data_IF_369704679371
#
_entry.id   IF_369704679371
#
_cell.length_a   1.000
_cell.length_b   1.000
_cell.length_c   1.000
_cell.angle_alpha   90.00
_cell.angle_beta   90.00
_cell.angle_gamma   90.00
#
_symmetry.space_group_name_H-M   'P 1'
#
loop_
_entity.id
_entity.type
_entity.pdbx_description
1 polymer ?
#
# COMPACT_ATOMS: atom_id res chain seq x y z
N UNK A 1 1.55 -14.98 25.22
CA UNK A 1 2.55 -15.88 25.26
C UNK A 1 2.27 -16.83 24.16
N UNK A 2 0.90 -17.30 24.10
CA UNK A 2 0.24 -18.50 23.09
C UNK A 2 0.44 -17.88 21.76
N UNK A 3 -0.24 -16.96 21.41
CA UNK A 3 -0.35 -16.22 20.37
C UNK A 3 1.07 -16.07 19.95
N UNK A 4 2.47 -15.45 20.46
CA UNK A 4 3.46 -14.96 20.12
C UNK A 4 4.36 -16.01 20.05
N UNK A 5 4.24 -16.74 20.50
CA UNK A 5 5.59 -18.23 20.97
C UNK A 5 6.56 -18.67 19.55
N UNK A 6 5.52 -18.87 18.15
CA UNK A 6 5.97 -19.28 16.98
C UNK A 6 6.85 -17.52 16.26
N UNK A 7 6.92 -16.35 16.72
CA UNK A 7 7.22 -15.62 16.17
C UNK A 7 9.01 -15.51 16.65
N UNK A 8 9.93 -15.66 15.41
CA UNK A 8 11.55 -15.19 16.29
C UNK A 8 11.83 -14.09 15.08
N UNK A 9 12.55 -13.31 16.10
CA UNK A 9 13.37 -12.01 15.44
C UNK A 9 14.63 -13.18 14.69
N UNK A 10 14.71 -11.87 13.37
CA UNK A 10 15.58 -12.00 12.24
C UNK A 10 16.40 -10.91 12.32
N UNK A 11 16.01 -9.74 12.61
CA UNK A 11 17.02 -8.45 12.59
C UNK A 11 17.96 -8.09 13.38
N UNK A 12 19.00 -8.38 13.03
CA UNK A 12 20.00 -8.18 14.54
C UNK A 12 19.97 -6.68 15.14
N UNK A 13 18.98 -5.95 14.75
CA UNK A 13 18.87 -4.29 15.71
C UNK A 13 17.98 -4.98 16.41
N UNK A 14 16.83 -6.09 16.65
CA UNK A 14 16.32 -6.72 17.50
C UNK A 14 17.16 -7.49 18.59
N UNK A 15 17.23 -6.58 19.91
CA UNK A 15 17.88 -7.14 21.43
C UNK A 15 17.53 -7.97 21.93
N UNK A 16 15.87 -7.26 22.10
CA UNK A 16 14.98 -8.31 23.05
C UNK A 16 14.03 -7.88 22.40
N UNK A 17 12.44 -9.13 21.91
CA UNK A 17 11.50 -8.74 21.31
C UNK A 17 10.25 -8.80 22.54
N UNK A 18 8.99 -9.73 21.61
CA UNK A 18 7.72 -9.69 22.72
C UNK A 18 8.49 -10.51 23.94
N UNK A 19 7.73 -10.59 25.21
CA UNK A 19 7.97 -11.06 26.40
C UNK A 19 8.35 -10.43 27.56
N UNK A 20 8.25 -9.06 27.20
CA UNK A 20 8.89 -7.80 28.60
C UNK A 20 8.00 -6.62 28.40
N UNK A 21 8.03 -5.74 29.52
CA UNK A 21 7.58 -4.64 29.12
C UNK A 21 7.70 -3.43 27.74
N UNK A 22 8.84 -3.77 27.45
CA UNK A 22 9.77 -3.34 26.34
C UNK A 22 10.39 -3.89 25.44
N UNK A 23 10.22 -3.86 24.24
CA UNK A 23 11.20 -4.18 23.55
C UNK A 23 12.78 -3.28 23.22
N UNK A 24 13.36 -3.85 22.95
CA UNK A 24 15.03 -3.20 23.26
C UNK A 24 15.74 -3.57 21.74
N UNK A 25 15.87 -2.03 20.48
CA UNK A 25 16.61 -2.31 19.26
C UNK A 25 17.60 -1.60 19.55
N UNK A 26 18.63 -1.49 18.71
CA UNK A 26 19.94 -1.51 18.97
C UNK A 26 19.55 -0.47 17.26
N UNK A 27 20.21 0.88 17.24
CA UNK A 27 20.64 1.57 16.14
C UNK A 27 22.09 1.26 15.74
N UNK A 28 21.90 1.10 14.14
CA UNK A 28 23.22 1.52 13.26
C UNK A 28 23.53 2.81 13.55
N UNK A 29 24.75 3.28 13.68
CA UNK A 29 25.60 4.26 13.90
C UNK A 29 25.34 5.61 12.59
N UNK A 30 25.10 4.88 11.56
CA UNK A 30 25.24 5.67 10.14
C UNK A 30 23.47 5.62 9.21
N UNK A 31 22.24 5.34 10.12
CA UNK A 31 21.27 4.99 9.86
C UNK A 31 20.35 5.60 10.68
N UNK A 32 19.44 6.14 9.79
CA UNK A 32 18.09 7.13 10.28
C UNK A 32 17.02 6.03 10.70
N UNK A 33 16.40 6.04 11.84
CA UNK A 33 14.93 4.96 11.37
C UNK A 33 14.16 6.17 11.35
N UNK A 34 13.04 4.95 10.76
CA UNK A 34 12.07 5.38 9.62
C UNK A 34 10.30 4.63 11.06
N UNK A 35 9.97 6.07 11.18
CA UNK A 35 8.77 5.02 12.10
C UNK A 35 7.26 5.68 10.83
N UNK A 36 6.49 4.08 11.02
CA UNK A 36 5.13 5.31 10.16
C UNK A 36 4.11 4.40 11.33
N UNK A 37 2.94 4.57 11.32
CA UNK A 37 1.67 3.70 12.12
C UNK A 37 0.20 4.13 11.04
N UNK A 38 -0.62 3.05 10.95
CA UNK A 38 -2.02 2.87 10.01
C UNK A 38 -2.56 2.40 11.32
N UNK A 39 -3.92 2.70 11.35
CA UNK A 39 -5.10 2.05 11.88
C UNK A 39 -5.95 1.41 10.79
N UNK A 40 -6.86 -0.02 11.14
CA UNK A 40 -7.45 -0.54 10.66
C UNK A 40 -8.78 -0.80 11.41
N UNK A 41 -10.21 -0.03 10.95
CA UNK A 41 -11.11 -0.02 12.05
C UNK A 41 -12.50 -1.17 10.86
N UNK A 42 -12.75 -2.14 11.82
CA UNK A 42 -13.93 -2.57 11.06
C UNK A 42 -15.16 -1.74 10.67
N UNK A 43 -15.82 -2.05 9.45
CA UNK A 43 -16.80 -1.21 8.72
C UNK A 43 -16.52 0.29 8.20
N UNK A 44 -15.30 0.41 8.31
CA UNK A 44 -14.19 1.58 7.75
C UNK A 44 -13.45 1.37 6.42
N UNK A 45 -12.46 0.02 7.27
CA UNK A 45 -11.27 0.11 5.67
C UNK A 45 -11.87 -1.73 5.83
N UNK A 46 -12.40 -2.10 6.39
CA UNK A 46 -12.67 -3.75 6.14
C UNK A 46 -13.66 -3.85 6.58
N UNK A 47 -14.73 -5.44 6.27
CA UNK A 47 -15.99 -5.80 6.41
C UNK A 47 -15.63 -7.40 6.77
N UNK A 48 -15.68 -7.64 7.77
CA UNK A 48 -15.69 -8.98 8.23
C UNK A 48 -16.71 -10.40 7.57
N UNK A 49 -17.49 -9.60 6.92
CA UNK A 49 -18.24 -10.50 6.02
C UNK A 49 -18.30 -10.83 4.86
N UNK A 50 -16.78 -10.79 4.37
CA UNK A 50 -15.97 -10.71 3.46
C UNK A 50 -14.33 -10.94 3.25
N UNK A 51 -13.85 -10.42 4.47
CA UNK A 51 -12.66 -10.45 4.71
C UNK A 51 -11.75 -11.17 5.55
N UNK A 52 -10.91 -12.34 5.57
CA UNK A 52 -10.96 -13.52 6.15
C UNK A 52 -9.76 -12.89 7.13
N UNK A 53 -9.93 -13.04 8.46
CA UNK A 53 -9.10 -12.59 9.44
C UNK A 53 -7.51 -12.78 8.99
N UNK A 54 -7.44 -13.73 8.45
CA UNK A 54 -5.48 -13.92 8.01
C UNK A 54 -5.03 -13.38 6.89
N UNK A 55 -6.53 -12.58 5.80
CA UNK A 55 -6.05 -11.70 5.13
C UNK A 55 -5.83 -10.53 5.70
N UNK A 56 -6.68 -10.25 6.81
CA UNK A 56 -6.56 -8.98 7.10
C UNK A 56 -5.36 -8.83 7.48
N UNK A 57 -4.89 -9.75 8.45
CA UNK A 57 -3.82 -9.91 9.75
C UNK A 57 -2.56 -10.06 8.68
N UNK A 58 -2.71 -10.07 7.49
CA UNK A 58 -1.31 -10.24 6.52
C UNK A 58 -1.34 -8.71 5.89
N UNK A 59 -2.37 -8.27 5.23
CA UNK A 59 -2.88 -6.53 5.01
C UNK A 59 -2.40 -5.57 5.74
N UNK A 60 -2.80 -5.67 7.46
CA UNK A 60 -2.22 -4.83 8.30
C UNK A 60 -1.00 -4.40 8.47
N UNK A 61 -0.12 -6.05 8.23
CA UNK A 61 1.18 -5.82 8.17
C UNK A 61 1.97 -4.87 7.02
N UNK A 62 1.27 -5.54 5.73
CA UNK A 62 1.73 -4.69 4.12
C UNK A 62 1.49 -3.72 3.90
N UNK A 63 0.22 -3.13 4.21
CA UNK A 63 0.11 -1.59 4.36
C UNK A 63 1.13 -0.42 4.71
N UNK A 64 1.34 -0.80 6.43
CA UNK A 64 2.85 -0.26 7.14
C UNK A 64 4.21 -0.41 6.19
N UNK A 65 4.09 -1.67 5.96
CA UNK A 65 6.28 -1.94 5.64
C UNK A 65 5.85 -1.25 3.93
N UNK A 66 4.71 -0.83 3.02
CA UNK A 66 4.99 0.04 2.14
C UNK A 66 4.85 1.56 2.81
N UNK A 67 4.87 2.13 3.50
CA UNK A 67 5.15 3.36 3.98
C UNK A 67 6.85 3.69 3.87
N UNK A 68 7.30 2.28 4.74
CA UNK A 68 8.62 2.64 4.45
C UNK A 68 9.50 2.15 3.41
N UNK A 69 8.76 1.46 2.42
CA UNK A 69 9.37 1.02 1.11
C UNK A 69 9.27 2.60 0.33
N UNK A 70 7.88 3.42 0.73
CA UNK A 70 7.90 4.92 0.22
C UNK A 70 8.87 5.41 0.47
N UNK A 71 9.90 5.80 1.70
CA UNK A 71 10.70 6.43 2.19
C UNK A 71 12.01 6.28 1.84
N UNK A 72 12.00 5.01 0.75
CA UNK A 72 12.96 4.28 0.03
C UNK A 72 14.15 3.45 1.24
N UNK A 73 13.37 3.10 2.12
CA UNK A 73 14.09 2.25 3.19
C UNK A 73 13.38 0.76 3.60
N UNK A 74 13.98 0.12 4.56
CA UNK A 74 14.20 -1.17 4.66
C UNK A 74 13.25 -1.22 6.30
N UNK A 75 11.67 -1.87 6.36
CA UNK A 75 11.44 -2.15 7.49
C UNK A 75 11.80 -3.69 8.15
N UNK A 76 12.22 -3.02 9.33
CA UNK A 76 12.80 -3.94 10.10
C UNK A 76 11.68 -4.49 11.42
N UNK A 77 11.28 -4.12 11.85
CA UNK A 77 9.99 -4.35 13.28
C UNK A 77 8.80 -3.77 13.43
N UNK A 78 7.90 -4.47 13.58
CA UNK A 78 6.37 -3.76 13.69
C UNK A 78 6.30 -4.13 15.20
N UNK A 79 4.73 -3.08 15.83
CA UNK A 79 4.37 -3.52 16.93
C UNK A 79 2.71 -3.42 16.89
N UNK A 80 2.15 -4.01 17.47
CA UNK A 80 0.71 -4.47 16.80
C UNK A 80 -0.40 -4.71 17.89
N UNK A 81 -0.98 -3.32 18.04
CA UNK A 81 -1.75 -3.34 18.95
C UNK A 81 -3.54 -3.67 18.75
N UNK A 82 -4.64 -4.35 19.38
CA UNK A 82 -5.74 -5.03 18.94
C UNK A 82 -6.61 -4.54 19.65
N UNK A 83 -7.93 -3.96 19.09
CA UNK A 83 -9.10 -3.69 20.22
C UNK A 83 -10.08 -4.67 19.61
N UNK A 84 -10.66 -5.61 20.33
CA UNK A 84 -11.71 -6.62 20.39
C UNK A 84 -12.70 -6.45 20.88
N UNK A 85 -14.36 -6.80 20.34
CA UNK A 85 -15.08 -6.96 20.96
C UNK A 85 -15.20 -8.65 21.76
N UNK A 86 -16.32 -8.76 22.26
CA UNK A 86 -16.45 -10.25 22.97
C UNK A 86 -17.30 -11.48 22.45
N UNK A 87 -17.45 -10.97 21.03
CA UNK A 87 -17.87 -12.11 19.77
C UNK A 87 -16.73 -12.16 19.65
N UNK A 88 -15.07 -11.83 19.44
CA UNK A 88 -14.30 -12.97 18.79
C UNK A 88 -13.65 -13.62 19.90
N UNK A 89 -13.88 -15.43 19.44
CA UNK A 89 -12.90 -16.00 20.32
C UNK A 89 -11.54 -16.41 20.33
N UNK A 90 -10.98 -16.62 20.82
CA UNK A 90 -9.72 -17.13 20.66
C UNK A 90 -8.96 -17.40 19.31
N UNK A 91 -9.69 -18.45 18.71
CA UNK A 91 -9.26 -19.07 17.70
C UNK A 91 -9.40 -18.05 16.32
N UNK A 92 -10.21 -16.72 16.54
CA UNK A 92 -9.94 -15.92 15.43
C UNK A 92 -9.11 -15.27 15.68
N UNK A 93 -8.99 -14.91 17.10
CA UNK A 93 -7.46 -14.18 17.15
C UNK A 93 -6.21 -14.60 16.66
N UNK A 94 -6.31 -16.19 16.79
CA UNK A 94 -4.89 -16.79 16.37
C UNK A 94 -4.68 -16.66 14.58
N UNK A 95 -6.06 -16.85 13.91
CA UNK A 95 -6.13 -16.56 13.04
C UNK A 95 -5.93 -15.43 12.06
N UNK A 96 -6.03 -14.35 12.75
CA UNK A 96 -5.51 -13.12 12.60
C UNK A 96 -4.25 -12.80 12.60
N UNK A 97 -3.21 -13.32 13.72
CA UNK A 97 -2.28 -13.28 13.74
C UNK A 97 -1.26 -14.44 12.87
N UNK A 98 -2.11 -15.59 12.46
CA UNK A 98 -1.62 -16.51 11.46
C UNK A 98 -1.27 -15.69 10.61
N UNK A 99 -1.84 -14.42 10.09
CA UNK A 99 -1.52 -13.25 8.80
C UNK A 99 -0.94 -12.54 9.11
N UNK A 100 -0.76 -11.74 10.10
CA UNK A 100 0.70 -11.23 10.72
C UNK A 100 1.94 -12.08 10.88
N UNK A 101 2.00 -13.42 11.17
CA UNK A 101 3.37 -13.70 10.79
C UNK A 101 3.54 -14.00 9.83
N UNK A 102 2.78 -14.70 8.56
CA UNK A 102 3.02 -14.74 7.18
C UNK A 102 3.43 -13.66 6.51
N UNK A 103 2.84 -12.42 6.80
CA UNK A 103 3.30 -11.50 6.04
C UNK A 103 5.19 -11.15 6.77
N UNK A 104 4.86 -10.86 8.25
CA UNK A 104 6.42 -10.94 9.16
C UNK A 104 7.51 -12.03 8.28
N UNK A 105 7.35 -13.18 7.92
CA UNK A 105 8.06 -13.93 7.39
C UNK A 105 8.16 -13.26 5.59
N UNK A 106 7.41 -12.85 5.27
CA UNK A 106 7.51 -12.66 3.38
C UNK A 106 8.16 -11.38 3.63
N UNK A 107 8.30 -10.02 4.59
CA UNK A 107 9.15 -8.69 4.46
C UNK A 107 10.10 -8.95 5.71
N UNK A 108 10.41 -10.17 5.98
CA UNK A 108 11.60 -10.11 6.78
C UNK A 108 11.28 -8.66 7.81
N UNK A 109 10.56 -8.64 8.71
CA UNK A 109 10.05 -7.85 9.88
C UNK A 109 9.95 -8.75 11.11
N UNK A 110 10.27 -8.44 12.50
CA UNK A 110 10.02 -9.01 13.45
C UNK A 110 8.83 -8.61 14.45
N UNK A 111 7.94 -9.09 15.05
CA UNK A 111 7.07 -8.72 15.88
C UNK A 111 7.70 -8.28 17.10
N UNK A 112 7.44 -6.95 17.54
CA UNK A 112 8.49 -6.74 18.61
C UNK A 112 7.75 -7.16 20.03
N UNK A 113 6.33 -6.21 19.82
CA UNK A 113 5.36 -6.05 20.96
C UNK A 113 4.23 -5.81 20.42
N UNK A 114 3.31 -5.11 21.20
CA UNK A 114 2.05 -4.26 21.07
C UNK A 114 1.00 -4.89 21.95
N UNK A 115 -0.68 -4.97 21.85
CA UNK A 115 -1.21 -4.45 23.03
C UNK A 115 -2.59 -5.16 22.86
N UNK A 116 -3.40 -5.94 23.85
CA UNK A 116 -4.63 -6.22 23.43
C UNK A 116 -6.49 -5.77 24.54
N UNK A 117 -6.60 -5.05 23.97
CA UNK A 117 -7.93 -4.31 24.87
C UNK A 117 -8.91 -4.85 24.04
N UNK A 118 -9.97 -4.49 25.29
CA UNK A 118 -11.27 -4.94 25.00
C UNK A 118 -11.98 -3.32 23.87
N UNK A 119 -13.01 -3.88 22.49
CA UNK A 119 -13.81 -2.77 21.92
C UNK A 119 -15.23 -3.06 22.63
N UNK A 120 -16.00 -2.10 22.05
CA UNK A 120 -17.71 -2.04 22.45
C UNK A 120 -18.33 -2.87 21.58
N UNK A 121 -17.45 -2.71 20.01
CA UNK A 121 -18.18 -2.73 18.78
C UNK A 121 -16.74 -2.88 17.90
N UNK A 122 -16.82 -3.99 17.25
CA UNK A 122 -16.14 -4.38 16.60
C UNK A 122 -14.50 -4.63 16.19
N UNK A 123 -13.87 -4.72 15.57
CA UNK A 123 -12.02 -5.30 15.69
C UNK A 123 -11.43 -3.65 14.79
N UNK A 124 -10.79 -3.29 15.95
CA UNK A 124 -9.67 -2.25 15.59
C UNK A 124 -8.20 -2.96 15.84
N UNK A 125 -7.71 -2.86 14.79
CA UNK A 125 -5.87 -2.95 14.63
C UNK A 125 -4.83 -1.77 14.20
N UNK A 126 -4.46 -1.95 14.92
CA UNK A 126 -3.04 -0.87 15.36
C UNK A 126 -1.93 -1.35 14.96
N UNK A 127 -0.83 -1.20 14.08
CA UNK A 127 0.33 -1.66 13.66
C UNK A 127 1.21 -0.46 13.56
N UNK A 128 2.43 -0.70 14.10
CA UNK A 128 3.55 0.73 13.83
C UNK A 128 4.63 0.01 13.64
N UNK A 129 5.48 0.26 12.34
CA UNK A 129 6.55 -0.21 11.97
C UNK A 129 7.63 0.76 12.01
N UNK A 130 8.68 -0.10 12.46
CA UNK A 130 9.99 0.44 12.70
C UNK A 130 10.90 -0.17 11.16
N UNK A 131 11.88 1.38 10.59
CA UNK A 131 12.42 0.57 9.50
C UNK A 131 13.81 1.41 9.29
N UNK A 132 14.54 1.25 8.57
CA UNK A 132 15.68 1.76 8.15
C UNK A 132 16.29 2.25 7.15
N UNK A 133 16.92 3.73 6.95
CA UNK A 133 17.44 3.60 5.65
C UNK A 133 18.84 4.84 5.92
N UNK A 134 20.02 4.76 5.41
CA UNK A 134 21.34 5.69 5.26
C UNK A 134 20.42 7.14 5.03
N UNK A 135 20.84 8.00 5.11
CA UNK A 135 20.35 9.84 5.06
C UNK A 135 20.30 9.92 3.82
N UNK A 136 21.62 9.64 3.07
CA UNK A 136 21.43 9.72 1.34
C UNK A 136 20.74 8.72 0.86
N UNK A 137 20.25 7.99 1.09
CA UNK A 137 19.35 6.83 0.58
C UNK A 137 17.51 7.33 0.72
N UNK A 138 17.35 7.91 2.03
CA UNK A 138 16.21 8.50 2.40
C UNK A 138 14.90 9.28 1.01
N UNK A 139 14.12 8.86 0.42
CA UNK A 139 13.29 9.64 -0.62
C UNK A 139 12.19 10.16 0.47
N UNK A 140 11.67 11.65 -0.11
CA UNK A 140 11.10 12.71 0.37
C UNK A 140 9.39 12.37 -0.36
N UNK A 141 8.60 12.88 0.10
CA UNK A 141 7.56 12.82 -0.81
C UNK A 141 7.71 14.68 -1.53
N UNK A 142 8.51 15.26 -0.89
CA UNK A 142 9.20 16.42 -1.81
C UNK A 142 10.62 16.42 -2.08
N UNK A 143 10.82 16.88 -3.42
CA UNK A 143 11.95 16.85 -3.69
C UNK A 143 11.93 16.72 -5.98
N UNK A 144 10.41 16.43 -6.05
CA UNK A 144 10.30 16.36 -7.53
C UNK A 144 10.93 17.89 -8.24
N UNK A 145 12.48 17.56 -9.10
CA UNK A 145 12.25 18.59 -10.38
C UNK A 145 11.77 18.43 -11.42
N UNK A 146 11.55 20.16 -12.33
CA UNK A 146 10.68 19.47 -13.65
C UNK A 146 11.52 19.46 -14.64
N UNK A 147 11.21 18.76 -15.38
CA UNK A 147 11.83 17.39 -16.10
C UNK A 147 11.99 15.89 -15.66
N UNK A 148 11.75 15.86 -14.28
CA UNK A 148 11.57 14.44 -13.82
C UNK A 148 10.90 13.89 -14.82
N UNK A 149 10.98 12.52 -14.92
CA UNK A 149 10.23 11.25 -15.19
C UNK A 149 9.71 11.14 -14.20
N UNK A 150 8.17 10.86 -14.52
CA UNK A 150 6.88 9.74 -13.48
C UNK A 150 6.93 8.64 -13.56
N UNK A 151 7.23 7.97 -12.30
CA UNK A 151 7.19 6.39 -12.36
C UNK A 151 6.23 5.90 -11.56
N UNK A 152 5.70 4.70 -12.06
CA UNK A 152 4.86 3.93 -10.61
C UNK A 152 5.09 2.69 -10.99
N UNK A 153 4.97 1.99 -10.27
CA UNK A 153 5.70 0.46 -9.94
C UNK A 153 4.37 -0.91 -10.45
N UNK A 154 4.54 -1.99 -10.95
CA UNK A 154 3.28 -2.79 -11.58
C UNK A 154 2.82 -1.65 -11.97
N UNK A 155 1.04 -2.25 -11.63
CA UNK A 155 -0.16 -2.07 -11.82
C UNK A 155 -1.28 -1.70 -11.41
N UNK A 156 -2.52 -0.85 -11.92
CA UNK A 156 -3.47 0.22 -10.67
C UNK A 156 -4.62 -0.30 -10.78
N UNK A 157 -5.26 -0.08 -10.22
CA UNK A 157 -7.56 -0.45 -10.20
C UNK A 157 -7.50 -1.83 -9.78
N UNK A 158 -6.61 -2.60 -9.71
CA UNK A 158 -7.38 -3.93 -9.21
C UNK A 158 -8.00 -4.01 -8.09
N UNK A 159 -7.03 -3.55 -6.83
CA UNK A 159 -7.40 -3.39 -5.75
C UNK A 159 -8.86 -2.77 -5.50
N UNK A 160 -9.36 -2.16 -5.89
CA UNK A 160 -10.39 -1.56 -6.00
C UNK A 160 -11.40 -2.10 -7.00
N UNK A 161 -11.41 -3.03 -8.31
CA UNK A 161 -12.58 -3.83 -8.63
C UNK A 161 -12.30 -5.26 -7.29
N UNK A 162 -11.77 -5.46 -7.34
CA UNK A 162 -11.55 -6.86 -5.80
C UNK A 162 -13.06 -6.18 -4.92
N UNK A 163 -12.59 -5.11 -4.18
CA UNK A 163 -13.80 -4.24 -3.71
C UNK A 163 -14.82 -4.18 -4.12
N UNK A 164 -15.46 -3.80 -5.16
CA UNK A 164 -16.40 -3.53 -5.84
C UNK A 164 -17.10 -5.19 -5.88
N UNK A 165 -16.29 -6.18 -6.34
CA UNK A 165 -17.00 -7.52 -6.45
C UNK A 165 -17.29 -7.85 -4.84
N UNK A 166 -16.30 -8.04 -4.24
CA UNK A 166 -17.03 -8.39 -2.86
C UNK A 166 -18.05 -7.44 -1.94
N UNK A 167 -18.12 -6.45 -2.55
CA UNK A 167 -19.50 -5.80 -1.79
C UNK A 167 -20.03 -6.04 -2.77
N UNK A 168 -20.65 -6.38 -4.11
CA UNK A 168 -21.91 -6.69 -5.05
C UNK A 168 -22.04 -7.70 -4.31
N UNK A 169 -21.07 -8.89 -4.39
CA UNK A 169 -21.47 -10.47 -3.68
C UNK A 169 -22.27 -10.60 -2.39
N UNK A 170 -21.25 -9.52 -1.38
CA UNK A 170 -22.31 -9.45 -0.06
C UNK A 170 -23.74 -8.60 -0.46
N UNK A 171 -23.90 -8.08 -1.18
CA UNK A 171 -25.55 -7.46 -1.38
C UNK A 171 -26.21 -8.47 -2.00
N UNK A 172 -25.93 -9.32 -2.90
CA UNK A 172 -26.82 -10.11 -3.76
C UNK A 172 -27.08 -11.18 -2.50
N UNK A 173 -25.56 -11.72 -1.61
CA UNK A 173 -25.92 -12.56 -0.28
C UNK A 173 -26.88 -12.41 0.29
N UNK A 174 -26.73 -10.26 0.47
CA UNK A 174 -28.06 -9.74 1.78
C UNK A 174 -29.17 -9.77 1.55
N UNK A 175 -29.38 -10.24 -0.09
CA UNK A 175 -31.22 -9.85 -0.47
C UNK A 175 -31.28 -11.67 -0.93
N UNK A 176 -30.73 -12.11 -1.11
CA UNK A 176 -30.77 -13.77 -1.13
C UNK A 176 -30.02 -14.41 -0.66
N UNK A 177 -30.37 -14.95 0.63
CA UNK A 177 -29.32 -16.30 1.46
C UNK A 177 -28.71 -17.50 0.60
N UNK A 178 -29.99 -17.67 0.04
CA UNK A 178 -29.65 -18.74 -1.06
C UNK A 178 -29.00 -19.08 -2.36
N UNK A 179 -28.22 -17.67 -2.47
CA UNK A 179 -27.36 -17.77 -3.45
C UNK A 179 -25.90 -18.02 -2.71
N UNK A 180 -25.02 -18.62 -3.61
CA UNK A 180 -23.58 -18.72 -2.97
C UNK A 180 -23.04 -17.49 -3.84
N UNK A 181 -22.29 -16.99 -3.01
CA UNK A 181 -21.18 -16.11 -3.42
C UNK A 181 -20.30 -16.36 -5.01
N UNK A 182 -20.16 -15.62 -5.99
CA UNK A 182 -19.33 -16.30 -7.18
C UNK A 182 -18.35 -15.22 -7.02
N UNK A 183 -16.97 -16.04 -6.65
CA UNK A 183 -15.92 -15.23 -6.96
C UNK A 183 -14.98 -15.49 -7.77
N UNK A 184 -15.57 -16.76 -8.73
CA UNK A 184 -14.58 -17.57 -9.52
C UNK A 184 -14.05 -16.38 -10.34
N UNK A 185 -12.90 -16.59 -11.11
CA UNK A 185 -12.04 -15.93 -12.59
C UNK A 185 -11.56 -14.44 -12.04
N UNK A 186 -11.82 -14.06 -10.84
CA UNK A 186 -11.43 -12.52 -9.81
C UNK A 186 -10.17 -13.00 -9.14
N UNK A 187 -9.78 -14.02 -8.80
CA UNK A 187 -8.44 -13.89 -7.86
C UNK A 187 -7.55 -13.23 -8.30
N UNK A 188 -6.92 -12.66 -9.19
CA UNK A 188 -6.22 -11.40 -9.24
C UNK A 188 -6.55 -10.75 -8.69
N UNK A 189 -7.64 -9.72 -8.76
CA UNK A 189 -8.49 -8.36 -8.04
C UNK A 189 -9.10 -8.94 -6.76
N UNK A 190 -9.03 -10.34 -6.60
CA UNK A 190 -9.98 -10.62 -5.24
C UNK A 190 -8.08 -10.36 -3.93
N UNK A 191 -6.98 -11.05 -4.70
CA UNK A 191 -6.11 -10.38 -3.80
C UNK A 191 -5.16 -9.60 -3.75
N UNK A 192 -5.25 -8.95 -4.89
CA UNK A 192 -4.60 -7.24 -4.52
C UNK A 192 -5.55 -6.38 -3.63
N UNK A 193 -6.54 -6.51 -3.39
CA UNK A 193 -7.96 -6.23 -2.53
C UNK A 193 -7.67 -6.64 -1.02
N UNK A 194 -7.47 -7.67 -0.92
CA UNK A 194 -7.41 -8.54 0.75
C UNK A 194 -6.70 -9.24 1.25
N UNK A 195 -5.24 -9.06 0.04
CA UNK A 195 -3.68 -9.42 0.74
C UNK A 195 -2.53 -8.56 -0.14
N UNK A 196 -3.03 -7.56 -0.26
CA UNK A 196 -1.52 -6.55 -0.72
C UNK A 196 -0.21 -6.40 -0.71
N UNK A 197 0.56 -6.68 -1.75
CA UNK A 197 2.15 -6.51 -1.45
C UNK A 197 2.77 -5.22 -1.33
N UNK A 198 3.25 -4.84 -0.58
CA UNK A 198 4.25 -4.05 -0.45
C UNK A 198 5.81 -4.19 -1.06
N UNK A 199 6.29 -2.98 -1.23
CA UNK A 199 7.42 -3.41 -2.70
C UNK A 199 8.56 -3.23 -2.38
N UNK A 200 9.02 -4.34 -1.17
CA UNK A 200 10.48 -4.36 -0.87
C UNK A 200 11.57 -4.69 -1.81
N UNK A 201 11.30 -5.62 -2.78
CA UNK A 201 12.31 -5.93 -3.86
C UNK A 201 12.39 -4.78 -4.37
N UNK A 202 11.46 -3.66 -4.87
CA UNK A 202 11.83 -2.61 -5.94
C UNK A 202 12.60 -1.69 -5.09
N UNK A 203 13.26 -1.58 -3.81
CA UNK A 203 13.75 -0.88 -2.95
C UNK A 203 15.29 -1.20 -3.27
N UNK A 204 15.25 -2.82 -3.51
CA UNK A 204 16.29 -3.38 -3.57
C UNK A 204 16.82 -3.43 -5.29
N UNK A 205 16.27 -3.37 -6.43
CA UNK A 205 16.31 -3.08 -7.27
C UNK A 205 17.18 -1.57 -7.66
N UNK A 206 16.01 -0.45 -6.85
CA UNK A 206 16.39 0.94 -7.19
C UNK A 206 17.98 0.96 -6.48
N UNK A 207 18.64 0.25 -5.51
CA UNK A 207 19.17 0.12 -4.55
C UNK A 207 20.47 -0.17 -5.84
N UNK A 208 20.55 -1.36 -6.53
CA UNK A 208 20.86 -1.91 -7.41
C UNK A 208 21.70 -0.96 -8.56
N UNK A 209 20.49 -0.68 -9.04
CA UNK A 209 20.45 0.37 -10.35
C UNK A 209 21.26 1.58 -10.09
N UNK A 210 21.91 1.87 -8.58
CA UNK A 210 22.21 3.11 -8.51
C UNK A 210 20.98 4.63 -8.56
N UNK A 211 19.74 4.17 -8.52
CA UNK A 211 18.72 5.07 -8.59
C UNK A 211 18.30 5.39 -7.28
N UNK A 212 18.30 6.76 -6.94
CA UNK A 212 17.63 7.27 -5.81
C UNK A 212 16.46 8.38 -6.37
N UNK A 213 15.34 8.12 -5.98
CA UNK A 213 13.89 8.75 -6.44
C UNK A 213 14.22 10.13 -6.16
N UNK A 214 13.79 11.55 -6.47
CA UNK A 214 13.58 12.38 -5.85
C UNK A 214 12.66 12.76 -5.44
N UNK A 215 11.47 12.37 -5.61
CA UNK A 215 10.17 12.21 -4.46
C UNK A 215 9.94 10.93 -4.95
N UNK A 216 8.68 10.74 -4.08
CA UNK A 216 8.21 8.94 -3.31
C UNK A 216 7.28 9.17 -2.90
N UNK A 217 5.98 8.43 -3.14
CA UNK A 217 4.89 8.01 -2.08
C UNK A 217 4.52 6.61 -2.52
N UNK A 218 3.86 5.84 -1.77
CA UNK A 218 2.51 4.89 -2.13
C UNK A 218 1.38 5.09 -2.57
N UNK A 219 0.72 4.57 -3.23
CA UNK A 219 -0.53 4.48 -3.80
C UNK A 219 -1.46 3.55 -2.54
N UNK A 220 -2.17 4.72 -1.66
CA UNK A 220 -2.77 4.64 -0.94
C UNK A 220 -4.35 4.42 -1.59
N UNK A 221 -4.27 5.83 -1.75
CA UNK A 221 -5.81 6.80 -1.68
C UNK A 221 -5.91 7.25 -3.67
N UNK A 222 -5.52 6.13 -3.82
CA UNK A 222 -5.37 6.27 -5.64
C UNK A 222 -4.27 7.05 -6.21
N UNK A 223 -3.78 7.04 -7.23
CA UNK A 223 -2.94 7.75 -8.57
C UNK A 223 -2.96 9.10 -8.13
N UNK A 224 -4.29 9.45 -8.55
CA UNK A 224 -4.57 11.06 -8.83
C UNK A 224 -4.57 11.37 -7.23
N UNK A 225 -4.90 11.64 -6.39
CA UNK A 225 -4.31 12.14 -4.82
C UNK A 225 -2.81 12.05 -4.27
N UNK A 226 -2.06 10.88 -5.16
CA UNK A 226 -0.53 10.73 -4.58
C UNK A 226 0.16 11.65 -5.61
N UNK A 227 -0.20 12.21 -6.96
CA UNK A 227 0.58 13.37 -7.67
C UNK A 227 0.13 14.37 -7.13
N UNK A 228 -1.06 14.76 -6.96
CA UNK A 228 -1.54 15.98 -6.02
C UNK A 228 -0.50 16.22 -4.81
N UNK A 229 -0.17 15.46 -4.16
CA UNK A 229 0.54 15.12 -2.96
C UNK A 229 2.22 15.59 -3.07
N UNK A 230 2.72 14.48 -4.55
CA UNK A 230 3.86 15.01 -4.32
C UNK A 230 4.18 16.61 -5.47
N UNK A 231 3.37 16.91 -6.14
CA UNK A 231 2.90 18.26 -7.07
C UNK A 231 2.97 19.15 -5.49
N UNK A 232 2.01 19.75 -4.33
CA UNK A 232 2.19 20.22 -3.31
C UNK A 232 3.37 20.16 -3.08
N UNK A 233 3.71 19.14 -2.21
CA UNK A 233 4.81 19.01 -1.88
C UNK A 233 6.43 19.75 -2.10
N UNK A 234 6.37 19.46 -3.36
CA UNK A 234 7.67 20.14 -4.33
C UNK A 234 7.19 21.17 -4.90
N UNK A 235 6.04 21.22 -5.00
CA UNK A 235 5.77 23.18 -5.95
C UNK A 235 6.47 22.99 -6.66
N UNK A 236 5.58 21.81 -7.76
CA UNK A 236 5.52 21.66 -9.36
C UNK A 236 4.66 21.42 -9.82
N UNK A 237 4.30 21.15 -11.27
CA UNK A 237 3.45 20.99 -12.14
C UNK A 237 3.52 19.33 -12.25
N UNK A 238 2.34 18.04 -12.94
CA UNK A 238 2.44 16.97 -13.37
C UNK A 238 1.94 16.66 -14.38
N UNK A 239 1.94 15.86 -15.07
CA UNK A 239 1.23 15.66 -16.11
C UNK A 239 1.82 13.99 -16.97
N UNK A 240 0.30 13.57 -16.42
CA UNK A 240 0.18 11.98 -17.07
C UNK A 240 -0.23 11.45 -18.38
N UNK A 241 -0.45 10.88 -19.02
CA UNK A 241 -0.68 9.97 -20.34
C UNK A 241 -1.54 9.08 -19.95
N UNK A 242 -2.83 8.98 -20.50
CA UNK A 242 -3.82 7.91 -20.14
C UNK A 242 -3.65 6.55 -20.53
N UNK A 243 -2.02 6.76 -22.22
CA UNK A 243 -1.92 5.59 -22.57
C UNK A 243 -0.86 4.92 -22.22
N UNK A 244 -0.31 5.52 -20.75
CA UNK A 244 0.96 5.06 -19.85
C UNK A 244 0.42 4.35 -18.84
N UNK A 245 -0.73 4.62 -18.58
CA UNK A 245 -1.55 4.22 -16.99
C UNK A 245 -1.37 2.69 -17.19
N UNK A 246 -0.03 1.99 -16.33
CA UNK A 246 -0.46 0.45 -16.56
C UNK A 246 -1.66 -0.03 -15.38
N UNK A 247 -2.30 -0.57 -16.36
CA UNK A 247 -3.48 -1.97 -15.79
C UNK A 247 -3.68 -2.87 -16.80
N UNK A 248 -3.47 -4.06 -15.57
CA UNK A 248 -3.36 -5.34 -15.94
C UNK A 248 -4.77 -5.68 -17.08
N UNK A 249 -4.19 -6.80 -17.76
CA UNK A 249 -5.55 -6.86 -18.69
C UNK A 249 -6.77 -7.98 -18.10
N UNK A 250 -6.79 -8.86 -16.98
CA UNK A 250 -7.65 -8.76 -16.19
C UNK A 250 -8.51 -7.66 -15.67
N UNK A 251 -7.90 -7.02 -14.81
CA UNK A 251 -8.27 -6.15 -14.34
C UNK A 251 -9.09 -5.09 -15.52
N UNK A 252 -8.85 -4.78 -16.67
CA UNK A 252 -9.50 -3.95 -17.36
C UNK A 252 -10.59 -4.14 -18.04
N UNK A 253 -10.67 -6.10 -18.14
CA UNK A 253 -12.01 -7.13 -18.57
C UNK A 253 -12.64 -6.84 -17.53
N UNK A 254 -12.70 -7.18 -16.34
CA UNK A 254 -13.56 -6.74 -14.97
C UNK A 254 -14.00 -5.67 -14.76
N UNK A 255 -13.07 -4.73 -15.42
CA UNK A 255 -13.64 -3.22 -15.25
C UNK A 255 -15.00 -3.13 -16.23
N UNK A 256 -14.67 -4.01 -17.64
CA UNK A 256 -15.66 -3.73 -18.45
C UNK A 256 -16.47 -4.63 -17.92
N UNK A 257 -17.10 -5.53 -17.37
CA UNK A 257 -18.27 -6.70 -16.77
C UNK A 257 -18.49 -5.87 -15.68
N UNK A 258 -18.02 -5.17 -15.00
CA UNK A 258 -18.85 -4.48 -14.48
C UNK A 258 -19.52 -3.24 -14.72
N UNK A 259 -19.61 -2.75 -15.67
CA UNK A 259 -19.65 -1.68 -16.40
C UNK A 259 -18.86 -0.50 -15.44
N UNK A 260 -17.46 -0.41 -15.22
CA UNK A 260 -16.88 0.62 -14.98
C UNK A 260 -15.91 1.03 -15.76
N UNK A 261 -15.06 2.26 -15.93
CA UNK A 261 -14.12 2.58 -17.07
C UNK A 261 -12.71 2.61 -15.92
N UNK A 262 -11.76 1.91 -16.78
CA UNK A 262 -10.97 0.62 -16.41
C UNK A 262 -9.81 2.24 -15.97
N UNK A 263 -9.86 3.54 -16.45
CA UNK A 263 -8.67 4.31 -16.14
C UNK A 263 -9.29 4.94 -14.92
N UNK A 264 -10.59 5.06 -14.63
CA UNK A 264 -11.07 5.88 -13.57
C UNK A 264 -10.63 4.89 -12.36
N UNK A 265 -10.75 3.55 -12.24
CA UNK A 265 -10.63 2.90 -11.16
C UNK A 265 -8.79 2.83 -10.84
N UNK A 266 -7.89 2.72 -12.01
CA UNK A 266 -6.81 3.16 -11.66
C UNK A 266 -6.09 4.58 -10.94
N UNK A 267 -6.82 5.43 -11.91
CA UNK A 267 -6.70 6.66 -11.08
C UNK A 267 -7.07 7.23 -9.67
N UNK A 268 -8.19 6.55 -9.52
CA UNK A 268 -9.00 7.52 -7.91
C UNK A 268 -9.00 5.76 -6.99
N UNK A 269 -9.11 4.33 -7.67
CA UNK A 269 -9.51 3.63 -6.72
C UNK A 269 -8.60 3.46 -5.29
N UNK A 270 -7.74 3.58 -5.51
CA UNK A 270 -6.78 3.11 -4.01
C UNK A 270 -6.67 1.79 -3.86
N UNK A 271 -5.51 1.63 -2.73
CA UNK A 271 -5.17 0.13 -1.90
C UNK A 271 -4.33 -0.69 -3.04
N UNK A 272 -3.34 0.09 -3.98
CA UNK A 272 -3.02 -0.34 -4.71
C UNK A 272 -1.21 -0.82 -4.07
N UNK A 273 -1.06 0.08 -3.02
CA UNK A 273 0.03 -0.28 -2.38
C UNK A 273 1.35 -0.25 -3.38
N UNK A 274 1.16 0.35 -4.45
CA UNK A 274 2.20 0.24 -5.97
C UNK A 274 3.39 1.84 -5.09
N UNK A 275 4.44 1.71 -5.89
CA UNK A 275 5.38 2.83 -5.54
C UNK A 275 5.28 4.09 -6.55
N UNK A 276 5.17 5.51 -6.25
CA UNK A 276 5.15 6.47 -7.26
C UNK A 276 5.86 7.68 -7.41
N UNK A 277 6.76 7.58 -8.05
CA UNK A 277 8.00 8.03 -7.43
C UNK A 277 8.93 9.45 -8.91
N UNK A 278 10.04 9.78 -8.69
CA UNK A 278 10.11 10.99 -9.70
C UNK A 278 11.42 10.31 -9.44
N UNK A 279 12.21 10.66 -10.98
CA UNK A 279 13.46 10.41 -11.48
C UNK A 279 14.03 11.34 -12.41
N UNK A 280 15.20 11.42 -12.10
CA UNK A 280 16.02 12.37 -13.24
C UNK A 280 16.11 11.53 -14.70
N UNK A 281 15.77 12.30 -15.56
CA UNK A 281 16.10 11.89 -17.05
C UNK A 281 17.20 10.84 -17.77
N UNK A 282 17.80 10.84 -16.63
CA UNK A 282 19.99 10.71 -16.44
C UNK A 282 19.51 8.95 -16.37
N UNK A 283 18.52 8.67 -15.82
CA UNK A 283 18.19 7.39 -15.10
C UNK A 283 17.49 6.44 -16.50
N UNK A 284 16.76 7.07 -16.86
CA UNK A 284 15.91 6.45 -17.91
C UNK A 284 15.90 5.28 -18.68
N UNK A 285 17.60 5.16 -19.39
CA UNK A 285 17.90 3.88 -19.37
C UNK A 285 17.97 2.86 -18.47
N UNK A 286 18.10 3.04 -17.61
CA UNK A 286 18.18 2.29 -16.58
C UNK A 286 17.07 1.62 -16.14
N UNK A 287 15.86 2.31 -16.19
CA UNK A 287 14.61 1.42 -15.93
C UNK A 287 14.13 0.94 -16.87
N UNK A 288 14.04 1.41 -18.12
CA UNK A 288 13.74 0.68 -19.50
C UNK A 288 13.62 -0.68 -19.77
N UNK A 289 15.02 -1.38 -18.48
CA UNK A 289 15.23 -2.92 -18.67
C UNK A 289 14.13 -3.73 -17.64
N UNK A 290 13.81 -2.80 -16.89
CA UNK A 290 12.99 -3.55 -15.73
C UNK A 290 11.29 -3.82 -15.92
N UNK A 291 10.54 -4.34 -16.00
CA UNK A 291 9.51 -4.63 -15.99
C UNK A 291 8.01 -4.49 -15.32
N UNK A 292 8.37 -4.12 -13.98
CA UNK A 292 8.03 -3.78 -12.69
C UNK A 292 7.98 -2.11 -13.06
N UNK A 293 8.90 -1.36 -13.70
CA UNK A 293 8.84 -0.06 -13.59
C UNK A 293 8.10 1.04 -15.18
N UNK A 294 6.92 1.52 -14.93
CA UNK A 294 6.23 2.08 -15.59
C UNK A 294 6.24 3.57 -15.90
N UNK A 295 6.81 4.16 -16.72
CA UNK A 295 6.83 5.89 -17.28
C UNK A 295 5.75 6.41 -17.18
N UNK A 296 4.70 6.81 -16.28
CA UNK A 296 3.36 7.61 -16.79
C UNK A 296 3.74 8.74 -16.88
N UNK A 297 3.86 9.96 -17.29
CA UNK A 297 4.04 11.28 -16.68
C UNK A 297 5.50 12.04 -17.11
N UNK A 298 5.49 13.29 -16.44
CA UNK A 298 6.87 14.00 -16.16
C UNK A 298 6.20 14.93 -15.10
N UNK A 299 7.56 16.06 -14.56
CA UNK A 299 7.18 17.02 -13.56
C UNK A 299 7.54 18.08 -14.50
N UNK A 300 6.53 19.07 -14.25
CA UNK A 300 6.09 20.22 -15.38
C UNK A 300 6.63 21.65 -14.03
N UNK A 301 6.76 22.81 -14.75
CA UNK A 301 6.78 23.91 -13.75
C UNK A 301 5.51 23.94 -13.44
N UNK A 302 5.32 24.53 -12.15
CA UNK A 302 3.96 24.77 -11.29
C UNK A 302 2.86 25.82 -12.20
N UNK A 303 3.33 26.72 -13.04
CA UNK A 303 2.26 27.27 -13.78
C UNK A 303 1.90 26.77 -15.22
N UNK A 304 2.17 25.44 -15.15
CA UNK A 304 1.11 24.42 -15.90
C UNK A 304 0.08 23.77 -15.22
N UNK A 305 0.31 23.67 -13.64
CA UNK A 305 -0.71 22.82 -13.09
C UNK A 305 -0.46 21.44 -13.22
N UNK A 306 -1.77 20.52 -12.93
CA UNK A 306 -1.54 18.75 -12.84
C UNK A 306 -2.57 18.65 -14.07
N UNK A 307 -1.74 17.91 -14.71
CA UNK A 307 -2.66 17.52 -16.21
C UNK A 307 -2.45 15.99 -16.83
N UNK A 308 -4.02 15.73 -16.79
CA UNK A 308 -4.37 14.51 -17.52
C UNK A 308 -4.33 14.18 -18.63
N UNK A 309 -3.92 13.76 -20.10
CA UNK A 309 -3.43 14.23 -20.84
C UNK A 309 -4.28 12.48 -21.31
N UNK A 310 -5.48 12.66 -22.42
CA UNK A 310 -5.97 11.58 -22.73
C UNK A 310 -5.53 11.27 -23.93
N UNK A 311 -6.30 10.39 -25.25
CA UNK A 311 -5.71 9.75 -25.98
C UNK A 311 -6.10 10.29 -27.65
N UNK A 312 -6.98 11.36 -26.90
CA UNK A 312 -7.33 12.08 -27.87
C UNK A 312 -7.05 13.54 -27.86
N UNK A 313 -5.67 13.15 -27.09
CA UNK A 313 -4.67 14.53 -26.80
C UNK A 313 -5.46 15.71 -25.93
N UNK A 314 -6.74 15.28 -25.31
CA UNK A 314 -7.27 16.61 -24.44
C UNK A 314 -7.14 16.64 -23.20
N UNK A 315 -6.50 17.94 -22.73
CA UNK A 315 -5.78 18.12 -21.30
C UNK A 315 -7.00 18.31 -20.06
N UNK A 316 -6.75 17.66 -18.99
CA UNK A 316 -8.13 17.85 -18.45
C UNK A 316 -7.60 17.94 -16.75
N UNK A 317 -7.81 18.62 -16.11
CA UNK A 317 -6.92 18.95 -14.63
C UNK A 317 -7.46 17.43 -13.70
N UNK A 318 -5.84 17.58 -13.04
CA UNK A 318 -5.92 16.05 -11.92
C UNK A 318 -6.92 16.57 -11.05
N UNK A 319 -7.99 16.32 -10.39
CA UNK A 319 -8.36 16.10 -9.59
C UNK A 319 -8.73 14.90 -8.65
N UNK A 320 -8.39 14.98 -7.27
CA UNK A 320 -8.66 13.67 -6.45
C UNK A 320 -10.15 13.37 -6.23
N UNK A 321 -10.45 12.02 -6.36
CA UNK A 321 -11.74 11.21 -5.83
C UNK A 321 -11.87 10.59 -5.06
N UNK A 322 -10.38 10.13 -4.80
CA UNK A 322 -10.12 9.00 -3.83
C UNK A 322 -10.79 9.34 -2.27
N UNK A 323 -10.32 8.25 -1.77
CA UNK A 323 -11.20 8.22 0.00
C UNK A 323 -10.43 9.29 0.58
N UNK A 324 -11.47 9.79 1.33
CA UNK A 324 -11.43 11.09 2.37
C UNK A 324 -11.63 10.89 3.35
N UNK A 325 -11.23 10.91 4.63
CA UNK A 325 -11.68 10.58 5.97
C UNK A 325 -12.38 11.53 6.13
N UNK A 326 -12.30 12.73 5.96
CA UNK A 326 -13.24 14.17 6.94
C UNK A 326 -14.29 14.17 5.48
N UNK A 327 -14.29 14.06 4.23
CA UNK A 327 -15.41 13.69 3.43
C UNK A 327 -16.83 13.06 4.06
N UNK A 328 -17.82 13.77 4.17
CA UNK A 328 -19.28 12.67 4.42
C UNK A 328 -19.82 12.49 3.12
#
# INVERSE_FOLDING_TARGET
DHITKDFKSKNKTTVKDVGDDAAVLKSELDKLQLISTDMLVEGVHFDLSYVPLKHLGYKSVSVNVSDICAMNGKATQITVSIAISNRFPVEAVEELYSGIKSACEKFNVDLIGGDTTSSVSGLVISVTVIGEAKEEKISYRCGAKVNDLLVVTGDLGAAYLGLQILKREKDIFLANPGVQPDLQGNDYSLQRQLKPEARVNLIEVLEELEIKPTSMIDVSDGLTSEILHLSKCSDVGITIYEDKIPIDHTTMNLAKDLNLNPIFCALNGGEDYELLFTIGQEHYDKLKKDVDFTIIGHVTDKSEGNNFITNDSASHPITAQGWDALKK
#
